data_IF_263852609127
#
_entry.id   IF_263852609127
#
_cell.length_a   1.000
_cell.length_b   1.000
_cell.length_c   1.000
_cell.angle_alpha   90.00
_cell.angle_beta   90.00
_cell.angle_gamma   90.00
#
_symmetry.space_group_name_H-M   'P 1'
#
loop_
_entity.id
_entity.type
_entity.pdbx_description
1 polymer ?
#
# COMPACT_ATOMS: atom_id res chain seq x y z
N UNK A 1 -5.97 -24.45 -18.84
CA UNK A 1 -6.60 -23.02 -18.53
C UNK A 1 -5.93 -22.41 -17.27
N UNK A 2 -4.72 -22.10 -17.47
CA UNK A 2 -4.38 -21.30 -16.45
C UNK A 2 -5.09 -20.07 -15.90
N UNK A 3 -5.52 -20.17 -14.67
CA UNK A 3 -6.51 -19.17 -14.34
C UNK A 3 -5.67 -17.63 -13.71
N UNK A 4 -5.48 -16.96 -14.79
CA UNK A 4 -4.70 -15.86 -14.34
C UNK A 4 -4.78 -15.55 -12.70
N UNK A 5 -4.08 -15.47 -12.38
CA UNK A 5 -3.46 -14.83 -11.19
C UNK A 5 -3.77 -13.32 -10.63
N UNK A 6 -3.90 -12.84 -9.15
CA UNK A 6 -4.27 -11.28 -9.28
C UNK A 6 -4.20 -11.10 -7.71
N UNK A 7 -4.29 -10.29 -6.98
CA UNK A 7 -4.18 -10.01 -5.57
C UNK A 7 -5.76 -9.19 -5.19
N UNK A 8 -5.63 -9.60 -4.09
CA UNK A 8 -6.91 -8.69 -3.00
C UNK A 8 -5.97 -7.81 -2.31
N UNK A 9 -6.78 -6.58 -2.01
CA UNK A 9 -6.75 -6.00 -1.09
C UNK A 9 -7.63 -4.37 -0.98
N UNK A 10 -7.73 -3.58 -0.83
CA UNK A 10 -7.92 -2.19 -0.83
C UNK A 10 -7.19 -1.17 -1.89
N UNK A 11 -8.16 -1.20 -2.67
CA UNK A 11 -8.39 0.54 -3.43
C UNK A 11 -7.85 1.67 -2.77
N UNK A 12 -7.29 2.72 -2.96
CA UNK A 12 -7.36 4.22 -2.59
C UNK A 12 -7.97 5.15 -3.28
N UNK A 13 -8.97 5.32 -2.84
CA UNK A 13 -10.05 6.31 -3.70
C UNK A 13 -9.77 7.15 -4.12
N UNK A 14 -10.10 8.25 -5.39
CA UNK A 14 -9.49 9.33 -5.91
C UNK A 14 -9.32 10.58 -5.19
N UNK A 15 -10.16 10.61 -4.82
CA UNK A 15 -10.01 12.05 -3.16
C UNK A 15 -9.22 11.69 -1.89
N UNK A 16 -9.27 10.30 -1.58
CA UNK A 16 -8.29 9.81 -0.55
C UNK A 16 -7.40 9.93 -0.87
N UNK A 17 -6.59 9.60 -2.34
CA UNK A 17 -4.95 9.65 -2.73
C UNK A 17 -4.85 11.41 -2.79
N UNK A 18 -5.62 11.81 -3.60
CA UNK A 18 -5.95 13.86 -3.51
C UNK A 18 -5.52 14.07 -2.03
N UNK A 19 -6.10 14.01 -1.35
CA UNK A 19 -5.76 14.81 -0.08
C UNK A 19 -4.92 14.43 0.53
N UNK A 20 -4.24 12.70 0.54
CA UNK A 20 -3.45 12.29 0.99
C UNK A 20 -1.42 12.10 0.25
N UNK A 21 -1.98 12.89 -1.38
CA UNK A 21 -0.96 13.57 -2.03
C UNK A 21 -0.55 15.12 -1.40
N UNK A 22 -1.48 15.73 -1.24
CA UNK A 22 -1.37 16.99 -0.80
C UNK A 22 -0.67 17.37 0.81
N UNK A 23 -0.66 16.06 1.51
CA UNK A 23 0.13 16.10 3.07
C UNK A 23 0.91 15.23 3.16
N UNK A 24 1.44 14.17 2.35
CA UNK A 24 2.21 13.56 2.03
C UNK A 24 3.06 13.72 0.29
N UNK A 25 3.61 14.89 0.03
CA UNK A 25 4.31 14.70 -1.35
C UNK A 25 4.75 13.66 -2.19
N UNK A 26 4.57 13.28 -3.17
CA UNK A 26 5.27 12.28 -3.75
C UNK A 26 6.96 12.67 -4.12
N UNK A 27 8.27 11.63 -3.23
CA UNK A 27 9.49 11.86 -3.55
C UNK A 27 9.90 11.70 -5.11
N UNK A 28 9.66 11.01 -5.10
CA UNK A 28 9.92 10.54 -6.81
C UNK A 28 9.11 10.36 -8.07
N UNK A 29 9.65 10.79 -9.11
CA UNK A 29 8.69 11.16 -10.40
C UNK A 29 7.49 10.06 -10.70
N UNK A 30 7.73 9.13 -10.26
CA UNK A 30 6.29 7.88 -10.80
C UNK A 30 5.56 8.00 -9.31
N UNK A 31 4.53 8.72 -9.52
CA UNK A 31 3.59 8.60 -7.87
C UNK A 31 2.74 7.25 -8.33
N UNK A 32 2.64 6.46 -7.46
CA UNK A 32 1.79 5.06 -7.70
C UNK A 32 0.04 5.49 -6.75
N UNK A 33 0.91 5.71 -5.41
CA UNK A 33 -0.37 6.04 -4.57
C UNK A 33 -2.16 5.23 -4.89
N UNK A 34 -1.89 3.73 -5.08
CA UNK A 34 -2.75 3.17 -5.81
C UNK A 34 -3.84 2.71 -5.24
N UNK A 35 -3.30 1.49 -3.85
CA UNK A 35 -3.72 0.18 -2.93
C UNK A 35 -2.79 -0.11 -1.99
N UNK A 36 -3.28 -0.42 -1.37
CA UNK A 36 -2.79 -1.67 0.12
C UNK A 36 -3.21 -2.87 -0.17
N UNK A 37 -1.97 -3.95 -0.18
CA UNK A 37 -1.90 -5.66 -0.40
C UNK A 37 -2.54 -5.95 0.61
N UNK A 38 -3.74 -7.26 0.45
CA UNK A 38 -3.58 -8.15 1.34
C UNK A 38 -3.39 -9.42 1.08
N UNK A 39 -3.37 -9.89 -0.30
CA UNK A 39 -3.06 -11.23 -0.65
C UNK A 39 -2.48 -11.30 -2.18
N UNK A 40 -1.59 -11.87 -2.39
CA UNK A 40 -0.97 -11.98 -4.04
C UNK A 40 -1.12 -13.87 -4.72
N UNK A 41 -1.31 -13.73 -5.83
CA UNK A 41 -1.27 -14.85 -6.30
C UNK A 41 -2.63 -15.52 -6.15
N UNK A 42 -3.70 -15.01 -5.87
CA UNK A 42 -5.05 -15.38 -5.68
C UNK A 42 -6.47 -15.16 -6.71
N UNK A 43 -7.16 -15.92 -6.89
CA UNK A 43 -7.97 -15.80 -7.94
C UNK A 43 -9.17 -15.05 -7.71
N UNK A 44 -9.71 -14.62 -8.93
CA UNK A 44 -11.01 -13.70 -8.94
C UNK A 44 -12.33 -13.68 -8.04
N UNK A 45 -12.25 -14.88 -7.46
CA UNK A 45 -12.93 -15.30 -6.14
C UNK A 45 -12.30 -15.52 -4.72
N UNK A 46 -11.30 -15.43 -4.50
CA UNK A 46 -10.91 -14.88 -3.48
C UNK A 46 -11.78 -13.82 -2.79
N UNK A 47 -12.04 -14.23 -1.25
CA UNK A 47 -12.83 -13.35 -0.31
C UNK A 47 -12.03 -12.02 -0.51
N UNK A 48 -12.89 -11.00 -0.98
CA UNK A 48 -12.35 -9.59 -0.37
C UNK A 48 -12.32 -9.02 1.21
N UNK A 49 -11.11 -8.24 1.85
CA UNK A 49 -11.42 -8.13 3.09
C UNK A 49 -12.78 -7.10 3.44
N UNK A 50 -13.27 -7.00 4.34
CA UNK A 50 -14.48 -6.33 4.89
C UNK A 50 -13.91 -4.74 5.58
N UNK A 51 -12.50 -4.63 5.52
CA UNK A 51 -12.10 -3.42 6.34
C UNK A 51 -12.99 -2.42 5.15
N UNK A 52 -13.38 -1.42 5.45
CA UNK A 52 -13.36 -0.34 4.62
C UNK A 52 -12.98 1.01 5.05
N UNK A 53 -11.78 1.09 5.81
CA UNK A 53 -10.98 1.96 6.80
C UNK A 53 -9.40 1.70 7.29
N UNK A 54 -8.82 2.84 7.46
CA UNK A 54 -7.21 2.42 7.83
C UNK A 54 -6.74 3.85 8.22
N UNK A 55 -5.61 3.75 8.96
CA UNK A 55 -4.70 4.70 9.34
C UNK A 55 -3.56 4.88 8.55
N UNK A 56 -3.14 5.62 8.36
CA UNK A 56 -1.85 6.16 7.56
C UNK A 56 -0.81 6.51 9.03
N UNK A 57 0.24 6.14 9.58
CA UNK A 57 0.93 5.99 10.70
C UNK A 57 2.67 5.98 10.61
N UNK A 58 3.00 6.05 9.29
CA UNK A 58 4.40 6.19 9.13
C UNK A 58 4.70 6.29 7.37
N UNK A 59 5.75 7.00 7.10
CA UNK A 59 6.61 7.06 5.81
C UNK A 59 7.92 6.01 6.20
N UNK A 60 7.57 5.25 4.49
CA UNK A 60 9.20 4.70 4.63
C UNK A 60 9.79 5.30 2.93
N UNK A 61 10.95 5.43 3.36
CA UNK A 61 11.70 6.25 2.54
C UNK A 61 13.17 5.78 2.63
N UNK A 62 13.55 4.83 1.42
CA UNK A 62 14.76 4.56 0.92
C UNK A 62 16.04 5.38 1.07
N UNK A 63 15.23 6.76 0.17
CA UNK A 63 16.55 7.51 -0.24
C UNK A 63 16.84 7.31 -1.53
N UNK A 64 16.71 6.18 -2.05
CA UNK A 64 17.29 5.52 -3.77
C UNK A 64 16.18 4.75 -4.53
N UNK A 65 14.53 5.52 -4.10
CA UNK A 65 13.78 5.77 -4.99
C UNK A 65 12.62 4.45 -4.87
N UNK A 66 12.26 4.56 -3.85
CA UNK A 66 11.44 4.27 -2.98
C UNK A 66 10.11 4.67 -1.93
N UNK A 67 9.46 5.31 -2.13
CA UNK A 67 8.71 5.54 -0.87
C UNK A 67 7.30 4.78 -0.50
N UNK A 68 6.68 4.48 0.40
CA UNK A 68 5.94 4.37 1.25
C UNK A 68 4.78 4.65 1.85
N UNK A 69 3.39 4.32 2.24
CA UNK A 69 2.93 4.53 2.93
C UNK A 69 2.72 3.70 3.87
N UNK A 70 3.10 3.84 5.64
CA UNK A 70 2.59 2.77 6.53
C UNK A 70 1.18 3.01 6.50
N UNK A 71 0.31 1.89 6.55
CA UNK A 71 -1.15 2.08 7.19
C UNK A 71 -1.41 0.86 8.01
N UNK A 72 -2.20 1.28 9.28
CA UNK A 72 -3.30 -0.09 9.60
C UNK A 72 -4.56 -0.07 9.70
N UNK A 73 -4.86 -1.34 9.61
CA UNK A 73 -5.81 -1.84 9.00
C UNK A 73 -6.54 -2.41 10.30
N UNK A 74 -7.39 -2.50 10.73
CA UNK A 74 -8.34 -3.14 11.81
C UNK A 74 -7.75 -3.60 12.84
N UNK A 75 -6.90 -2.14 13.11
CA UNK A 75 -5.77 -1.63 14.45
C UNK A 75 -4.27 -1.92 14.14
N UNK A 76 -3.90 -3.07 13.65
CA UNK A 76 -2.58 -3.44 12.88
C UNK A 76 -2.12 -3.25 11.76
N UNK A 77 -0.55 -2.95 11.61
CA UNK A 77 0.22 -2.51 10.91
C UNK A 77 0.55 -3.59 10.01
N UNK A 78 0.39 -4.92 10.70
CA UNK A 78 0.62 -6.19 10.05
C UNK A 78 -0.11 -6.88 9.34
N UNK A 79 0.96 -8.02 8.38
CA UNK A 79 -0.06 -8.59 7.38
C UNK A 79 -0.53 -9.78 7.84
N UNK A 80 -1.44 -10.64 7.48
CA UNK A 80 -1.35 -11.97 7.72
C UNK A 80 -0.66 -12.25 6.05
N UNK A 81 0.03 -13.68 7.26
CA UNK A 81 0.88 -14.12 6.56
C UNK A 81 2.53 -13.22 5.68
N UNK A 82 2.50 -11.90 6.56
CA UNK A 82 3.98 -11.29 6.44
C UNK A 82 4.12 -10.11 5.94
N UNK A 83 4.97 -8.83 6.35
CA UNK A 83 5.10 -8.03 6.22
C UNK A 83 4.13 -6.85 6.69
N UNK A 84 4.13 -5.54 6.48
CA UNK A 84 3.70 -4.54 6.81
C UNK A 84 2.33 -4.07 5.93
N UNK A 85 1.29 -3.49 5.95
CA UNK A 85 0.55 -3.08 5.28
C UNK A 85 1.10 -1.54 4.92
N UNK A 86 1.13 -1.45 3.05
CA UNK A 86 1.22 0.03 2.73
C UNK A 86 0.77 0.20 1.91
N UNK A 87 1.17 1.32 1.33
CA UNK A 87 0.60 1.89 -0.29
C UNK A 87 2.43 2.18 -0.32
N UNK A 88 2.23 1.20 -1.61
CA UNK A 88 3.53 2.02 -2.34
C UNK A 88 3.36 3.20 -2.83
N UNK A 89 3.85 4.54 -2.25
CA UNK A 89 3.34 6.04 -2.37
C UNK A 89 4.50 6.58 -4.11
N UNK A 90 5.42 6.30 -4.34
CA UNK A 90 6.42 6.88 -5.15
C UNK A 90 7.72 6.13 -5.36
N UNK A 91 8.00 5.85 -7.02
CA UNK A 91 8.62 4.92 -7.42
C UNK A 91 9.73 6.17 -8.19
N UNK A 92 11.12 5.70 -8.09
CA UNK A 92 12.16 5.97 -8.55
C UNK A 92 12.61 4.95 -10.38
N UNK A 93 13.60 5.63 -10.94
CA UNK A 93 13.72 4.75 -12.11
C UNK A 93 14.40 3.44 -11.51
N UNK A 94 13.48 2.43 -12.53
CA UNK A 94 13.99 1.19 -12.41
C UNK A 94 13.28 0.62 -11.10
N UNK A 95 12.51 1.13 -10.13
CA UNK A 95 12.43 0.42 -8.70
C UNK A 95 11.19 -0.05 -9.16
N UNK A 96 10.41 -0.89 -8.07
CA UNK A 96 9.24 -1.83 -8.27
C UNK A 96 8.29 -1.34 -7.21
N UNK A 97 7.20 -1.46 -7.30
CA UNK A 97 6.68 -1.11 -5.85
C UNK A 97 6.34 -2.81 -4.86
N UNK A 98 7.35 -3.81 -5.42
CA UNK A 98 7.28 -5.10 -4.58
C UNK A 98 8.42 -4.83 -3.27
N UNK A 99 9.22 -3.80 -3.77
CA UNK A 99 10.44 -3.65 -3.10
C UNK A 99 10.15 -2.36 -1.50
N UNK A 100 8.99 -2.17 -1.84
CA UNK A 100 8.08 -1.42 -0.57
C UNK A 100 8.22 -2.29 0.72
N UNK A 101 8.20 -3.37 0.21
CA UNK A 101 8.41 -5.02 1.46
C UNK A 101 9.41 -5.03 2.67
N UNK A 102 11.07 -4.95 1.37
CA UNK A 102 11.81 -4.95 1.18
C UNK A 102 12.74 -3.60 2.62
N UNK A 103 12.19 -2.66 1.92
CA UNK A 103 12.48 -1.19 2.26
C UNK A 103 11.63 -1.02 4.06
N UNK A 104 10.43 -1.58 4.31
CA UNK A 104 10.02 -1.46 5.38
C UNK A 104 10.73 -2.26 6.40
N UNK A 105 10.87 -3.53 5.56
CA UNK A 105 11.65 -4.32 6.61
C UNK A 105 13.12 -4.31 7.29
N UNK A 106 13.72 -3.34 6.45
CA UNK A 106 14.95 -3.01 6.25
C UNK A 106 15.59 -1.74 7.29
N UNK A 107 14.44 -0.75 6.95
CA UNK A 107 14.58 0.46 7.27
C UNK A 107 13.46 1.16 8.48
N UNK A 108 12.96 0.16 8.56
CA UNK A 108 11.51 0.59 9.17
C UNK A 108 10.45 1.56 8.72
N UNK A 109 10.06 2.53 9.47
CA UNK A 109 9.46 3.88 9.12
C UNK A 109 9.43 4.77 9.65
N UNK A 110 9.07 5.96 9.84
CA UNK A 110 9.28 7.34 10.81
C UNK A 110 7.97 7.15 10.91
N UNK A 111 7.40 7.82 12.07
CA UNK A 111 6.13 8.05 12.29
C UNK A 111 5.40 9.16 12.11
N UNK A 112 4.08 9.67 11.50
CA UNK A 112 3.93 10.76 11.09
C UNK A 112 2.65 10.53 12.30
N UNK A 113 1.82 11.91 12.23
CA UNK A 113 0.80 11.99 13.05
C UNK A 113 -0.42 11.25 12.04
N UNK A 114 -1.37 10.70 12.82
CA UNK A 114 -2.02 9.28 12.24
C UNK A 114 -2.84 10.57 11.49
N UNK A 115 -3.80 9.57 9.84
CA UNK A 115 -4.68 10.08 9.31
C UNK A 115 -5.48 9.00 9.12
N UNK A 116 -6.79 8.96 9.08
CA UNK A 116 -7.75 8.01 8.97
C UNK A 116 -8.15 8.19 7.51
N UNK A 117 -7.91 7.02 6.69
CA UNK A 117 -7.91 6.83 5.10
C UNK A 117 -8.94 6.04 4.95
N UNK A 118 -10.31 6.62 3.89
CA UNK A 118 -10.91 5.26 3.07
C UNK A 118 -10.59 4.63 2.48
N UNK A 119 -10.68 3.30 2.44
CA UNK A 119 -10.48 1.94 1.72
C UNK A 119 -11.13 1.20 0.59
N UNK A 120 -11.47 0.71 -0.29
CA UNK A 120 -12.35 0.42 -1.06
C UNK A 120 -11.84 -1.40 -1.31
N UNK A 121 -12.03 -2.46 -0.70
CA UNK A 121 -11.72 -3.80 -0.66
C UNK A 121 -11.89 -4.29 -2.29
N UNK A 122 -11.20 -4.10 -3.15
CA UNK A 122 -10.55 -4.78 -4.36
C UNK A 122 -10.01 -6.16 -4.87
N UNK A 123 -10.47 -7.31 -5.95
CA UNK A 123 -9.77 -7.86 -6.57
C UNK A 123 -8.83 -7.44 -7.72
N UNK A 124 -7.87 -7.37 -8.13
CA UNK A 124 -6.84 -6.74 -8.97
C UNK A 124 -6.32 -7.66 -9.88
N UNK A 125 -6.82 -7.86 -11.10
CA UNK A 125 -6.11 -8.98 -11.85
C UNK A 125 -4.46 -8.23 -12.21
N UNK A 126 -3.81 -9.37 -12.86
CA UNK A 126 -2.28 -9.70 -13.18
C UNK A 126 -2.22 -9.58 -14.61
#
# INVERSE_FOLDING_TARGET
MTRRGGYVGWALPEAERARLLARFPARYARTVAHHVTLAHGVGARHPLPTEREGTVLGLADDGEGVQALVVAIAGTTDRPGGGTYHVTWSLGPGRRAVESNAVIARLGWTPVEAVAVRLEPRFFPL
#
